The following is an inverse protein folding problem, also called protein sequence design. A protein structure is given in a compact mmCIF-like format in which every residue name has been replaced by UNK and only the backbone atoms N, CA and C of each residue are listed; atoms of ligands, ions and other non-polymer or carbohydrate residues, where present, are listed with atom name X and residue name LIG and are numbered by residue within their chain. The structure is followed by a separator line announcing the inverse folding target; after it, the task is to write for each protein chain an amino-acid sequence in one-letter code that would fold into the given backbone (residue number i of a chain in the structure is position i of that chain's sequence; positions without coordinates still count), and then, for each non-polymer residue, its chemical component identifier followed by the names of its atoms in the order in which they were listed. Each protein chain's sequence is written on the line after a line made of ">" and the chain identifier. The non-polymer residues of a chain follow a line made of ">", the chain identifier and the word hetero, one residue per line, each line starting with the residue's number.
data_IF_703471127505
#
_entry.id   IF_703471127505
#
_cell.length_a   1.000
_cell.length_b   1.000
_cell.length_c   1.000
_cell.angle_alpha   90.00
_cell.angle_beta   90.00
_cell.angle_gamma   90.00
#
_symmetry.space_group_name_H-M   'P 1'
#
loop_
_entity.id
_entity.type
_entity.pdbx_description
1 polymer ?
#
# COMPACT_ATOMS: atom_id res chain seq x y z
N UNK A 1 11.18 -11.51 -7.63
CA UNK A 1 10.45 -11.78 -8.99
C UNK A 1 8.97 -12.08 -8.44
N UNK A 2 7.93 -12.11 -8.77
CA UNK A 2 6.02 -11.95 -8.06
C UNK A 2 6.28 -13.59 -7.91
N UNK A 3 5.72 -14.10 -7.09
CA UNK A 3 5.62 -15.33 -6.37
C UNK A 3 4.30 -15.50 -6.21
N UNK A 4 3.51 -14.40 -6.01
CA UNK A 4 2.38 -14.80 -5.49
C UNK A 4 1.32 -13.28 -5.11
N UNK A 5 0.26 -13.35 -6.08
CA UNK A 5 -0.72 -11.88 -6.12
C UNK A 5 -2.13 -12.42 -4.94
N UNK A 6 -3.04 -11.41 -4.61
CA UNK A 6 -4.44 -11.35 -4.03
C UNK A 6 -4.93 -10.07 -4.87
N UNK A 7 -6.32 -10.58 -5.46
CA UNK A 7 -6.98 -9.33 -6.30
C UNK A 7 -7.84 -9.68 -4.84
N UNK A 8 -8.75 -8.52 -4.62
CA UNK A 8 -9.58 -7.87 -3.42
C UNK A 8 -10.30 -6.61 -3.82
N UNK A 9 -11.67 -6.77 -3.92
CA UNK A 9 -12.20 -5.23 -3.85
C UNK A 9 -12.19 -4.52 -3.00
N UNK A 10 -12.07 -3.16 -3.05
CA UNK A 10 -11.89 -2.03 -2.41
C UNK A 10 -13.07 -1.18 -1.54
N UNK A 11 -14.24 -1.60 -2.07
CA UNK A 11 -15.56 -0.45 -0.91
C UNK A 11 -15.31 -0.63 0.36
N UNK A 12 -15.70 0.60 1.09
CA UNK A 12 -15.73 1.12 2.26
C UNK A 12 -16.90 -0.21 3.20
N UNK A 13 -17.69 -0.48 2.40
CA UNK A 13 -19.03 -1.77 2.72
C UNK A 13 -18.12 -3.09 3.42
N UNK A 14 -16.75 -3.48 3.11
CA UNK A 14 -16.31 -4.68 3.29
C UNK A 14 -15.65 -4.29 4.37
N UNK A 15 -15.86 -3.70 5.56
CA UNK A 15 -15.92 -3.17 7.10
C UNK A 15 -17.17 -2.96 7.51
N UNK A 16 -17.18 -3.96 8.31
CA UNK A 16 -18.79 -4.35 8.54
C UNK A 16 -19.46 -3.20 9.69
N UNK A 17 -18.56 -2.19 10.29
CA UNK A 17 -18.83 -1.08 11.11
C UNK A 17 -19.22 -0.42 9.89
N UNK A 18 -19.27 -0.18 8.69
CA UNK A 18 -19.39 0.90 7.50
C UNK A 18 -20.61 0.26 7.02
N UNK A 19 -20.35 -0.92 6.59
CA UNK A 19 -21.90 -1.98 6.09
C UNK A 19 -23.24 -1.37 7.04
N UNK A 20 -22.89 -1.59 8.55
CA UNK A 20 -24.25 -1.67 9.58
C UNK A 20 -24.77 -2.67 8.78
N UNK A 21 -26.04 -2.38 9.10
CA UNK A 21 -27.19 -3.82 8.94
C UNK A 21 -26.91 -4.21 7.49
N UNK A 22 -26.21 -4.13 6.69
CA UNK A 22 -25.83 -4.35 5.19
C UNK A 22 -24.65 -5.93 5.28
N UNK A 23 -23.84 -5.59 6.17
CA UNK A 23 -22.81 -6.07 6.85
C UNK A 23 -23.09 -7.92 6.00
N UNK A 24 -23.85 -8.60 6.68
CA UNK A 24 -23.91 -10.36 6.07
C UNK A 24 -23.86 -9.86 4.59
N UNK A 25 -24.24 -8.91 4.18
CA UNK A 25 -24.68 -9.09 2.52
C UNK A 25 -23.02 -9.19 1.58
N UNK A 26 -21.97 -8.93 2.66
CA UNK A 26 -20.33 -8.75 2.07
C UNK A 26 -20.19 -10.15 3.10
N UNK A 27 -20.32 -11.03 3.15
CA UNK A 27 -19.41 -11.87 4.22
C UNK A 27 -19.29 -12.80 3.25
N UNK A 28 -19.42 -13.30 2.36
CA UNK A 28 -18.84 -14.36 1.44
C UNK A 28 -17.94 -13.51 0.66
N UNK A 29 -18.09 -11.99 0.08
CA UNK A 29 -16.41 -11.65 0.00
C UNK A 29 -15.60 -11.41 0.64
N UNK A 30 -15.98 -10.88 1.72
CA UNK A 30 -14.56 -10.86 2.93
C UNK A 30 -14.24 -12.36 3.14
N UNK A 31 -15.09 -13.71 3.00
CA UNK A 31 -14.23 -14.99 3.63
C UNK A 31 -13.40 -14.70 2.14
N UNK A 32 -13.71 -14.81 0.76
CA UNK A 32 -12.60 -15.14 0.02
C UNK A 32 -11.92 -14.11 -0.50
N UNK A 33 -11.85 -12.78 0.12
CA UNK A 33 -10.69 -11.82 0.64
C UNK A 33 -9.93 -12.52 1.23
N UNK A 34 -10.34 -13.19 2.92
CA UNK A 34 -9.35 -13.98 3.34
C UNK A 34 -8.72 -15.02 2.77
N UNK A 35 -9.26 -16.14 2.30
CA UNK A 35 -8.81 -17.13 1.23
C UNK A 35 -7.38 -16.47 0.17
N UNK A 36 -8.06 -15.91 -0.18
CA UNK A 36 -6.83 -14.82 -1.32
C UNK A 36 -5.58 -14.36 -0.63
N UNK A 37 -5.67 -13.91 0.73
CA UNK A 37 -4.45 -13.24 1.76
C UNK A 37 -4.02 -14.75 1.87
N UNK A 38 -4.52 -16.03 2.17
CA UNK A 38 -3.72 -16.73 2.92
C UNK A 38 -2.54 -17.63 1.27
N UNK A 39 -3.11 -16.97 0.11
CA UNK A 39 -2.22 -17.88 -0.57
C UNK A 39 -0.43 -16.71 -0.46
N UNK A 40 -1.35 -15.44 -0.84
CA UNK A 40 -0.01 -14.54 0.13
C UNK A 40 0.53 -15.09 0.94
N UNK A 41 0.01 -15.39 1.83
CA UNK A 41 1.10 -16.09 3.39
C UNK A 41 1.83 -17.59 3.14
N UNK A 42 1.34 -18.24 2.39
CA UNK A 42 1.42 -19.44 1.75
C UNK A 42 2.80 -18.95 1.14
N UNK A 43 3.03 -18.32 0.02
CA UNK A 43 4.10 -17.88 -0.49
C UNK A 43 5.23 -17.33 -0.04
N UNK A 44 5.08 -17.19 1.42
CA UNK A 44 6.18 -16.92 1.97
C UNK A 44 7.47 -15.62 1.57
N UNK A 45 6.55 -14.60 0.83
CA UNK A 45 7.52 -13.35 0.51
C UNK A 45 8.17 -12.75 1.46
N UNK A 46 9.60 -11.99 0.56
CA UNK A 46 10.18 -11.47 1.57
C UNK A 46 9.54 -9.78 1.72
N UNK A 47 8.91 -9.52 0.61
CA UNK A 47 7.74 -8.21 0.45
C UNK A 47 6.37 -8.48 0.06
N UNK A 48 5.81 -8.04 0.59
CA UNK A 48 4.12 -7.46 0.34
C UNK A 48 4.13 -5.93 -0.14
N UNK A 49 3.91 -6.05 -1.56
CA UNK A 49 3.11 -4.63 -1.69
C UNK A 49 1.83 -4.66 -1.74
N UNK A 50 1.51 -3.97 -1.17
CA UNK A 50 -0.26 -3.50 -1.75
C UNK A 50 -0.37 -2.82 -2.64
N UNK A 51 -0.81 -2.65 -3.55
CA UNK A 51 -1.45 -1.39 -4.43
C UNK A 51 -3.04 -1.22 -5.18
N UNK A 52 -3.52 0.07 -5.02
CA UNK A 52 -4.67 0.70 -5.05
C UNK A 52 -4.89 1.98 -5.50
N UNK A 53 -5.89 1.98 -6.07
CA UNK A 53 -6.51 3.05 -6.37
C UNK A 53 -6.24 4.34 -5.34
N UNK A 54 -6.07 5.78 -5.39
CA UNK A 54 -6.02 6.76 -4.95
C UNK A 54 -6.39 8.02 -5.63
N UNK A 55 -7.00 8.85 -4.79
CA UNK A 55 -7.11 10.62 -5.32
C UNK A 55 -5.96 10.97 -5.18
N UNK A 56 -5.81 12.25 -5.56
CA UNK A 56 -4.34 12.48 -5.76
C UNK A 56 -3.67 12.97 -4.37
N UNK A 57 -4.00 13.07 -3.35
CA UNK A 57 -3.74 13.13 -1.88
C UNK A 57 -3.06 12.11 -1.30
N UNK A 58 -3.12 11.19 -2.25
CA UNK A 58 -3.47 9.71 -1.59
C UNK A 58 -2.49 8.83 -2.28
N UNK A 59 -1.82 9.81 -3.61
CA UNK A 59 -1.14 8.90 -4.54
C UNK A 59 0.61 8.95 -4.36
N UNK A 60 0.84 7.77 -4.55
CA UNK A 60 2.46 7.49 -4.06
C UNK A 60 2.56 6.14 -3.18
N UNK A 61 3.91 6.48 -2.64
CA UNK A 61 4.69 5.25 -1.61
C UNK A 61 3.94 5.58 0.02
N UNK A 62 3.54 4.28 0.52
CA UNK A 62 3.10 4.61 1.70
C UNK A 62 3.85 3.72 2.54
N UNK A 63 4.73 3.91 3.39
CA UNK A 63 5.27 2.78 4.26
C UNK A 63 4.45 1.94 5.16
N UNK A 64 5.46 1.29 5.55
CA UNK A 64 4.58 0.19 6.28
C UNK A 64 4.59 1.02 8.20
N UNK A 65 3.39 0.61 8.83
CA UNK A 65 2.88 1.42 9.80
C UNK A 65 1.79 3.09 9.43
N UNK A 66 1.80 3.41 8.01
CA UNK A 66 1.12 3.99 7.59
C UNK A 66 -0.52 3.69 8.07
N UNK A 67 -1.52 5.38 8.66
CA UNK A 67 -2.21 5.10 9.30
C UNK A 67 -3.79 5.57 7.87
N UNK A 68 -4.67 4.68 8.13
CA UNK A 68 -6.10 4.85 7.59
C UNK A 68 -6.79 5.30 8.59
N UNK A 69 -8.06 5.55 7.92
CA UNK A 69 -9.42 6.06 8.70
C UNK A 69 -10.84 5.92 8.20
N UNK A 70 -11.76 4.98 8.72
CA UNK A 70 -13.16 5.35 8.53
C UNK A 70 -13.88 6.40 8.81
N UNK A 71 -13.22 7.55 9.42
CA UNK A 71 -14.47 8.52 10.52
C UNK A 71 -14.89 9.46 8.94
N UNK A 72 -14.05 8.98 7.73
CA UNK A 72 -15.00 9.91 6.69
C UNK A 72 -16.27 9.07 6.21
N UNK A 73 -16.62 7.71 6.76
CA UNK A 73 -17.62 7.02 6.82
C UNK A 73 -18.52 6.91 7.26
N UNK A 74 -18.44 7.64 8.88
CA UNK A 74 -19.37 8.16 9.76
C UNK A 74 -18.53 6.67 10.99
N UNK A 75 -17.86 5.86 10.52
CA UNK A 75 -16.92 4.58 11.77
C UNK A 75 -16.04 5.13 12.86
N UNK A 76 -16.05 5.09 13.85
CA UNK A 76 -14.55 5.34 14.51
C UNK A 76 -13.38 3.98 14.57
N UNK A 77 -13.07 3.71 13.05
CA UNK A 77 -12.04 2.72 12.95
C UNK A 77 -11.00 3.38 12.05
N UNK A 78 -9.89 3.02 13.00
CA UNK A 78 -8.65 3.59 12.30
C UNK A 78 -7.65 2.24 12.33
N UNK A 79 -7.00 2.13 10.98
CA UNK A 79 -6.32 0.77 10.77
C UNK A 79 -4.50 1.39 10.21
N UNK A 80 -3.97 0.40 10.42
CA UNK A 80 -2.41 0.71 10.50
C UNK A 80 -2.34 -0.11 8.62
N UNK A 81 -1.12 0.24 8.04
CA UNK A 81 -0.50 -0.60 6.65
C UNK A 81 0.49 -1.84 7.74
N UNK A 82 0.14 -2.85 8.01
CA UNK A 82 1.53 -3.78 8.38
C UNK A 82 1.57 -3.20 10.27
N UNK A 83 1.85 -3.94 10.49
CA UNK A 83 1.99 -3.76 12.30
C UNK A 83 3.72 -2.78 11.88
N UNK A 84 3.34 -1.64 12.36
CA UNK A 84 4.67 -0.78 12.43
C UNK A 84 5.62 -1.33 13.49
N UNK A 85 6.80 -1.88 12.95
CA UNK A 85 7.43 -2.16 13.78
C UNK A 85 7.42 -1.48 15.18
N UNK A 86 7.32 -2.64 16.11
CA UNK A 86 7.10 -2.30 17.53
C UNK A 86 8.45 -1.11 18.20
N UNK A 87 7.71 0.04 18.01
CA UNK A 87 8.18 1.32 18.93
C UNK A 87 8.03 1.34 20.60
N UNK A 88 8.85 0.55 20.38
CA UNK A 88 8.97 -0.08 21.93
C UNK A 88 8.13 0.25 22.96
N UNK A 89 7.66 -1.30 23.77
CA UNK A 89 6.40 -1.01 24.70
C UNK A 89 6.75 0.00 25.64
N UNK A 90 6.44 1.26 25.44
CA UNK A 90 6.42 2.17 26.89
C UNK A 90 5.97 1.34 27.76
N UNK A 91 6.87 0.69 28.73
CA UNK A 91 6.34 0.37 30.28
C UNK A 91 5.90 1.10 30.98
N UNK A 92 5.09 1.89 31.25
CA UNK A 92 4.54 3.05 32.00
C UNK A 92 5.09 2.58 33.52
N UNK A 93 5.81 3.83 34.22
CA UNK A 93 6.46 4.14 35.40
C UNK A 93 5.36 3.43 36.50
N UNK A 94 5.58 1.85 37.07
CA UNK A 94 4.80 1.28 37.82
C UNK A 94 6.07 2.18 38.92
N UNK A 95 4.65 2.45 40.05
CA UNK A 95 5.56 3.08 41.58
C UNK A 95 6.00 1.89 42.04
N UNK A 96 7.31 2.65 43.20
CA UNK A 96 7.76 1.81 44.19
C UNK A 96 8.86 0.71 44.21
N UNK A 97 9.93 1.59 44.63
CA UNK A 97 10.83 1.25 45.99
C UNK A 97 11.87 0.02 45.66
N UNK A 98 13.10 0.45 46.02
CA UNK A 98 13.95 -0.09 46.34
C UNK A 98 15.58 0.36 46.34
N UNK A 99 15.77 0.90 46.79
CA UNK A 99 17.38 0.83 47.94
C UNK A 99 18.84 0.60 46.54
N UNK A 100 19.93 1.50 46.37
CA UNK A 100 20.57 1.26 45.78
C UNK A 100 21.99 0.45 46.71
N UNK A 101 22.40 0.07 45.94
CA UNK A 101 24.14 -0.45 46.39
C UNK A 101 24.99 0.68 45.23
N UNK A 102 25.90 1.54 46.04
CA UNK A 102 26.89 2.38 45.70
C UNK A 102 28.36 1.18 45.63
N UNK A 103 29.15 1.38 44.50
CA UNK A 103 30.55 0.57 44.78
C UNK A 103 31.48 1.72 43.86
N UNK A 104 32.13 2.69 44.84
CA UNK A 104 33.39 3.43 44.41
C UNK A 104 34.90 2.12 44.99
N UNK A 105 35.98 2.65 44.49
CA UNK A 105 36.21 3.51 43.49
C UNK A 105 37.55 2.66 42.86
N UNK A 106 38.18 3.17 42.14
CA UNK A 106 39.59 2.94 41.22
C UNK A 106 40.15 3.58 40.57
N UNK A 107 40.90 3.82 40.92
CA UNK A 107 42.12 5.52 40.27
C UNK A 107 42.52 5.00 38.65
N UNK A 108 43.28 5.96 37.96
CA UNK A 108 43.89 6.30 37.01
C UNK A 108 43.22 6.43 35.19
N UNK A 109 43.39 7.76 35.05
CA UNK A 109 43.69 8.13 33.73
C UNK A 109 43.13 8.19 32.59
N UNK A 110 42.30 9.66 32.64
CA UNK A 110 42.71 11.02 31.77
C UNK A 110 41.43 10.42 30.85
N UNK A 111 41.24 11.77 30.44
CA UNK A 111 40.63 12.65 29.41
C UNK A 111 39.46 12.78 29.55
N UNK A 112 39.02 14.29 30.09
CA UNK A 112 37.35 14.43 30.08
C UNK A 112 37.30 15.67 28.71
N UNK A 113 36.33 15.10 28.06
CA UNK A 113 35.78 16.08 26.99
C UNK A 113 34.33 16.78 27.54
N UNK A 114 34.20 17.88 28.27
CA UNK A 114 33.63 18.88 28.69
C UNK A 114 32.56 19.08 27.53
N UNK A 115 31.39 19.38 27.25
CA UNK A 115 30.66 19.97 26.62
C UNK A 115 29.87 21.13 27.02
N UNK A 116 30.53 22.60 27.30
CA UNK A 116 29.55 23.95 28.08
C UNK A 116 28.98 24.54 26.92
N UNK A 117 27.59 24.60 27.21
CA UNK A 117 26.91 25.42 26.27
C UNK A 117 27.64 27.12 25.89
N UNK A 118 27.91 27.44 24.69
CA UNK A 118 28.11 28.76 24.43
C UNK A 118 27.87 29.56 23.28
N UNK A 119 27.20 30.41 23.37
CA UNK A 119 26.06 31.29 22.57
C UNK A 119 27.23 31.77 21.39
N UNK A 120 26.51 32.36 20.55
CA UNK A 120 27.19 33.01 19.32
C UNK A 120 28.44 32.89 18.38
N UNK A 121 28.19 32.68 17.13
CA UNK A 121 29.29 33.56 15.96
C UNK A 121 29.65 32.43 14.98
N UNK A 122 29.00 33.11 13.90
CA UNK A 122 29.50 32.31 12.41
C UNK A 122 30.35 32.11 11.81
N UNK A 123 30.85 30.66 11.93
CA UNK A 123 32.12 30.75 10.51
C UNK A 123 32.05 31.22 9.32
N UNK A 124 32.23 32.08 8.71
CA UNK A 124 32.82 31.86 7.25
C UNK A 124 33.93 31.32 7.22
N UNK A 125 33.62 30.55 5.93
CA UNK A 125 34.84 29.53 5.22
C UNK A 125 34.83 30.75 3.94
N UNK A 126 36.39 31.21 4.02
CA UNK A 126 36.54 32.17 2.73
C UNK A 126 37.80 31.19 1.36
N UNK A 127 36.73 30.85 0.76
CA UNK A 127 37.49 30.18 -0.56
C UNK A 127 38.25 31.57 -1.35
N UNK A 128 39.57 31.30 -1.41
CA UNK A 128 40.22 31.84 -2.54
C UNK A 128 40.07 31.14 -4.20
N UNK A 129 40.61 31.88 -5.11
CA UNK A 129 40.25 31.44 -6.43
C UNK A 129 41.70 30.89 -6.72
N UNK A 130 41.65 29.88 -7.08
CA UNK A 130 42.96 29.11 -7.98
C UNK A 130 42.65 29.15 -9.48
N UNK A 131 43.39 29.66 -10.36
CA UNK A 131 43.48 29.56 -11.36
C UNK A 131 43.35 27.96 -12.30
N UNK A 132 42.82 27.21 -12.41
CA UNK A 132 42.54 26.64 -14.08
C UNK A 132 41.40 25.70 -14.10
N UNK A 133 40.96 25.90 -14.87
CA UNK A 133 39.66 25.69 -15.63
C UNK A 133 39.14 24.04 -15.51
N UNK A 134 38.07 23.67 -14.75
CA UNK A 134 37.40 22.39 -14.84
C UNK A 134 36.59 23.22 -14.34
N UNK A 135 35.20 22.23 -15.51
CA UNK A 135 33.68 22.98 -15.61
C UNK A 135 33.48 22.08 -13.69
N UNK A 136 32.89 22.70 -13.12
CA UNK A 136 32.85 22.34 -11.84
C UNK A 136 30.80 22.55 -11.62
N UNK A 137 30.29 20.79 -11.65
CA UNK A 137 28.80 21.07 -11.66
C UNK A 137 28.51 21.62 -10.11
N UNK A 138 27.73 22.66 -10.38
CA UNK A 138 27.27 23.07 -9.11
C UNK A 138 26.39 22.54 -8.14
N UNK A 139 26.77 21.90 -7.24
CA UNK A 139 25.96 21.54 -6.34
C UNK A 139 25.15 22.75 -5.75
N UNK A 140 23.78 23.01 -5.92
CA UNK A 140 23.14 23.84 -5.37
C UNK A 140 22.68 23.47 -3.35
N UNK A 141 22.63 24.46 -3.11
CA UNK A 141 22.38 24.32 -1.51
C UNK A 141 22.03 23.02 -1.23
N UNK A 142 22.00 22.09 -0.50
CA UNK A 142 20.89 20.69 -0.12
C UNK A 142 19.57 21.76 0.82
N UNK A 143 18.74 21.31 -0.51
CA UNK A 143 17.23 21.31 0.85
C UNK A 143 17.73 20.74 2.05
N UNK A 144 17.38 21.26 3.26
CA UNK A 144 16.89 21.06 4.67
C UNK A 144 15.68 20.83 4.23
N UNK A 145 15.37 18.80 4.10
CA UNK A 145 13.98 18.58 4.22
C UNK A 145 13.45 18.20 5.85
N UNK A 146 13.19 19.05 6.25
CA UNK A 146 13.21 19.48 7.67
C UNK A 146 11.58 18.42 8.02
N UNK A 147 12.23 17.31 8.49
CA UNK A 147 11.53 16.39 9.05
C UNK A 147 9.77 15.92 9.87
N UNK A 148 9.53 17.26 9.04
CA UNK A 148 7.85 17.14 10.37
C UNK A 148 6.61 17.66 9.35
N UNK A 149 6.90 16.70 7.75
CA UNK A 149 6.19 16.02 7.16
C UNK A 149 4.93 15.02 7.95
N UNK A 150 3.69 15.54 8.48
CA UNK A 150 2.53 14.57 8.81
C UNK A 150 2.80 13.64 7.74
N UNK A 151 2.90 12.22 8.59
CA UNK A 151 2.58 11.19 7.59
C UNK A 151 1.47 11.29 6.42
N UNK A 152 1.35 10.98 5.29
CA UNK A 152 0.00 11.17 4.49
C UNK A 152 -1.37 9.84 5.00
N UNK A 153 -1.95 10.25 5.07
CA UNK A 153 -3.00 9.51 5.85
C UNK A 153 -3.50 8.45 4.11
N UNK A 154 -3.67 7.03 4.90
CA UNK A 154 -3.84 6.03 3.59
C UNK A 154 -5.14 6.46 3.15
N UNK A 155 -4.89 6.23 1.27
CA UNK A 155 -6.29 6.29 0.32
C UNK A 155 -7.38 5.19 0.99
N UNK A 156 -8.77 4.91 0.88
CA UNK A 156 -9.70 4.76 1.24
C UNK A 156 -8.87 2.86 0.53
N UNK A 157 -8.86 2.69 -0.29
CA UNK A 157 -8.35 1.29 -0.77
C UNK A 157 -7.50 0.36 -0.39
N UNK A 158 -6.38 1.59 0.19
CA UNK A 158 -4.90 1.16 1.29
C UNK A 158 -5.51 0.62 2.62
N UNK A 159 -6.47 1.72 3.47
CA UNK A 159 -7.04 1.06 4.64
C UNK A 159 -8.08 0.04 4.47
N UNK A 160 -8.64 -0.41 3.51
CA UNK A 160 -9.41 -1.28 3.17
C UNK A 160 -8.59 -2.62 3.63
N UNK A 161 -7.08 -2.59 2.07
CA UNK A 161 -6.34 -3.34 2.90
C UNK A 161 -5.18 -3.45 3.81
N UNK A 162 -5.22 -2.65 4.53
CA UNK A 162 -4.81 -2.44 5.75
C UNK A 162 -6.12 -3.43 6.71
N UNK A 163 -6.97 -2.58 6.57
CA UNK A 163 -8.26 -3.48 8.07
C UNK A 163 -8.35 -5.32 7.38
N UNK A 164 -8.03 -5.26 6.34
CA UNK A 164 -8.30 -7.26 5.65
C UNK A 164 -6.55 -8.00 6.44
N UNK A 165 -5.70 -7.08 6.06
CA UNK A 165 -4.35 -7.49 6.45
C UNK A 165 -4.22 -7.96 8.35
N UNK A 166 -4.94 -6.90 8.70
CA UNK A 166 -4.95 -6.66 10.43
C UNK A 166 -5.86 -8.22 11.00
N UNK A 167 -6.89 -7.86 10.18
CA UNK A 167 -8.43 -9.42 10.59
C UNK A 167 -7.58 -10.80 10.08
N UNK A 168 -6.47 -10.79 8.79
CA UNK A 168 -5.69 -12.69 9.02
C UNK A 168 -4.39 -12.45 9.41
N UNK A 169 -3.84 -11.18 10.88
CA UNK A 169 -3.24 -11.31 11.06
C UNK A 169 -1.62 -11.36 10.32
N UNK A 170 -1.79 -10.69 9.43
CA UNK A 170 -0.62 -10.84 8.24
C UNK A 170 0.92 -10.18 9.47
N UNK A 171 1.84 -11.06 9.26
CA UNK A 171 3.03 -10.76 9.62
C UNK A 171 4.36 -11.40 9.04
N UNK A 172 3.75 -12.17 7.93
CA UNK A 172 4.52 -13.06 6.97
C UNK A 172 5.96 -12.25 6.45
N UNK A 173 5.70 -10.84 6.04
CA UNK A 173 6.74 -9.93 5.21
C UNK A 173 6.85 -8.70 6.02
N UNK A 174 7.25 -7.56 5.62
CA UNK A 174 7.47 -6.31 5.24
C UNK A 174 6.14 -6.08 4.00
N UNK A 175 5.54 -4.61 4.64
CA UNK A 175 4.53 -4.36 3.67
C UNK A 175 4.81 -2.83 3.18
N UNK A 176 4.36 -2.63 1.71
CA UNK A 176 4.26 -1.35 1.62
C UNK A 176 3.41 -0.65 0.82
N UNK A 177 2.63 0.30 0.82
CA UNK A 177 1.84 0.81 0.03
C UNK A 177 1.67 1.56 -1.34
N UNK A 178 0.83 1.18 -2.36
CA UNK A 178 1.24 2.26 -3.65
C UNK A 178 -0.16 2.51 -3.77
N UNK A 179 -0.45 3.90 -3.46
CA UNK A 179 -1.81 4.27 -3.96
C UNK A 179 -1.31 5.10 -5.41
N UNK A 180 -2.43 4.47 -6.52
CA UNK A 180 -2.54 4.81 -7.79
C UNK A 180 -3.58 5.44 -8.44
N UNK A 181 -3.34 6.55 -9.67
CA UNK A 181 -4.26 7.42 -9.86
C UNK A 181 -4.77 6.93 -11.17
N UNK A 182 -6.21 6.77 -11.42
CA UNK A 182 -6.75 6.24 -12.42
C UNK A 182 -6.65 6.46 -13.51
N UNK A 183 -6.21 7.70 -14.04
CA UNK A 183 -5.60 8.17 -15.33
C UNK A 183 -4.35 7.66 -15.58
N UNK A 184 -3.29 7.01 -15.03
CA UNK A 184 -1.75 6.10 -15.23
C UNK A 184 -2.43 5.75 -16.13
N UNK A 185 -1.10 5.99 -17.23
CA UNK A 185 -1.12 5.69 -18.67
C UNK A 185 -0.86 3.93 -18.42
N UNK A 186 -1.06 3.24 -19.29
CA UNK A 186 -1.62 1.76 -19.37
C UNK A 186 0.25 1.28 -19.56
N UNK A 187 1.45 1.85 -20.17
CA UNK A 187 2.54 1.49 -20.22
C UNK A 187 3.12 2.43 -19.07
N UNK A 188 2.67 2.83 -18.11
CA UNK A 188 3.15 3.21 -17.14
C UNK A 188 2.60 2.54 -15.82
N UNK A 189 1.82 1.98 -16.08
CA UNK A 189 1.52 0.42 -15.02
C UNK A 189 2.40 -0.45 -15.15
N UNK A 190 2.36 -1.00 -16.20
CA UNK A 190 3.24 -2.15 -16.69
C UNK A 190 4.77 -1.73 -15.90
N UNK A 191 5.39 -0.40 -16.39
CA UNK A 191 6.57 -0.63 -16.03
C UNK A 191 6.78 -0.47 -14.46
N UNK A 192 5.80 -0.14 -13.84
CA UNK A 192 5.38 0.37 -12.34
C UNK A 192 5.50 -1.50 -11.92
N UNK A 193 4.69 -2.19 -12.39
CA UNK A 193 4.91 -4.01 -11.87
C UNK A 193 6.23 -4.16 -11.93
N UNK A 194 6.36 -4.29 -13.50
CA UNK A 194 7.89 -4.73 -13.57
C UNK A 194 9.12 -4.32 -12.61
N UNK A 195 8.72 -2.88 -11.69
CA UNK A 195 9.83 -2.43 -11.03
C UNK A 195 9.59 -3.15 -9.16
N UNK A 196 8.24 -3.47 -9.21
CA UNK A 196 7.93 -3.99 -7.98
C UNK A 196 8.41 -5.22 -8.41
N UNK A 197 8.07 -5.87 -9.25
CA UNK A 197 8.59 -7.40 -8.97
C UNK A 197 10.22 -7.61 -8.92
N UNK A 198 10.69 -6.66 -9.43
CA UNK A 198 12.74 -6.63 -9.30
C UNK A 198 12.98 -6.13 -7.59
N UNK A 199 12.10 -5.80 -6.67
CA UNK A 199 12.14 -4.87 -5.68
C UNK A 199 13.01 -6.15 -4.66
N UNK A 200 12.60 -7.16 -4.46
CA UNK A 200 12.67 -8.50 -3.62
C UNK A 200 12.87 -10.02 -4.12
N UNK A 201 13.83 -11.00 -3.55
CA UNK A 201 13.66 -12.22 -4.51
C UNK A 201 12.35 -12.66 -4.81
N UNK A 202 11.27 -12.68 -3.67
CA UNK A 202 10.16 -13.24 -3.39
C UNK A 202 9.22 -12.03 -3.24
N UNK A 203 8.19 -11.02 -4.17
CA UNK A 203 7.41 -10.21 -4.10
C UNK A 203 6.12 -11.07 -4.09
N UNK A 204 5.54 -10.55 -3.15
CA UNK A 204 3.81 -10.59 -3.21
C UNK A 204 3.12 -9.49 -3.27
N UNK A 205 1.79 -8.98 -4.13
CA UNK A 205 1.11 -8.28 -4.57
C UNK A 205 -0.10 -8.65 -4.02
N UNK A 206 -0.52 -7.36 -2.59
CA UNK A 206 -2.33 -7.27 -3.15
C UNK A 206 -2.42 -6.32 -3.90
N UNK A 207 -3.34 -6.57 -4.53
CA UNK A 207 -4.31 -5.51 -5.75
C UNK A 207 -6.11 -4.93 -5.37
N UNK A 208 -5.73 -4.28 -4.84
CA UNK A 208 -6.81 -3.52 -4.72
C UNK A 208 -7.67 -2.45 -5.68
N UNK A 209 -8.63 -2.79 -6.44
CA UNK A 209 -9.93 -2.36 -6.64
C UNK A 209 -11.35 -3.15 -7.02
N UNK A 210 -11.85 -2.25 -7.28
CA UNK A 210 -13.37 -2.69 -8.34
C UNK A 210 -13.87 -2.42 -9.68
N UNK A 211 -14.12 -3.42 -10.05
CA UNK A 211 -15.05 -3.56 -11.63
C UNK A 211 -15.68 -2.34 -11.96
N UNK A 212 -16.38 -2.61 -13.07
CA UNK A 212 -17.29 -1.25 -13.33
C UNK A 212 -18.29 -1.00 -12.38
N UNK A 213 -18.31 0.56 -11.88
CA UNK A 213 -19.85 0.57 -11.08
C UNK A 213 -21.09 1.00 -12.02
N UNK A 214 -21.09 0.35 -12.92
CA UNK A 214 -22.82 1.10 -13.58
C UNK A 214 -23.26 -0.33 -14.11
N UNK A 215 -23.47 -1.11 -13.35
CA UNK A 215 -24.36 -2.68 -13.49
C UNK A 215 -25.80 -2.49 -13.16
N UNK A 216 -26.61 -1.63 -12.44
CA UNK A 216 -27.89 -1.54 -12.54
C UNK A 216 -28.00 0.08 -12.46
N UNK A 217 -29.46 0.47 -12.34
CA UNK A 217 -29.83 1.58 -12.47
C UNK A 217 -29.38 2.60 -10.94
N UNK A 218 -29.50 2.05 -9.94
CA UNK A 218 -28.66 2.75 -8.99
C UNK A 218 -27.49 2.49 -8.45
N UNK A 219 -26.99 2.23 -9.63
CA UNK A 219 -25.01 2.02 -9.54
C UNK A 219 -24.42 3.51 -9.21
N UNK A 220 -23.72 3.63 -8.46
CA UNK A 220 -23.29 4.69 -8.65
C UNK A 220 -22.63 5.57 -10.01
N UNK A 221 -22.34 5.04 -10.68
CA UNK A 221 -22.38 4.94 -12.34
C UNK A 221 -23.61 5.13 -13.40
N UNK A 222 -24.36 4.95 -12.70
CA UNK A 222 -26.09 4.56 -13.10
C UNK A 222 -25.47 3.07 -13.99
N UNK A 223 -26.64 2.58 -14.73
CA UNK A 223 -26.83 1.46 -15.75
C UNK A 223 -25.75 1.64 -17.14
N UNK A 224 -25.03 1.02 -17.39
CA UNK A 224 -25.01 0.75 -18.86
C UNK A 224 -24.31 -0.48 -19.02
N UNK A 225 -25.13 -0.90 -20.90
CA UNK A 225 -24.78 -2.20 -21.06
C UNK A 225 -23.16 -2.90 -20.96
N UNK A 226 -22.23 -2.06 -21.39
CA UNK A 226 -21.08 -2.80 -21.71
C UNK A 226 -20.19 -2.55 -20.32
N UNK A 227 -20.99 -2.66 -19.14
CA UNK A 227 -20.65 -2.74 -17.99
C UNK A 227 -20.43 -4.46 -17.75
N UNK A 228 -21.47 -4.98 -17.81
CA UNK A 228 -21.52 -6.81 -17.60
C UNK A 228 -20.68 -7.46 -18.14
N UNK A 229 -20.79 -7.01 -19.64
CA UNK A 229 -19.14 -8.20 -20.10
C UNK A 229 -18.15 -7.17 -20.31
N UNK A 230 -17.85 -6.18 -19.60
CA UNK A 230 -16.41 -5.68 -18.97
C UNK A 230 -15.80 -6.55 -17.61
N UNK A 231 -16.96 -6.44 -16.88
CA UNK A 231 -16.74 -7.16 -15.61
C UNK A 231 -16.24 -8.52 -15.97
N UNK A 232 -17.04 -8.99 -16.62
CA UNK A 232 -17.05 -10.55 -16.96
C UNK A 232 -15.89 -10.88 -17.59
N UNK A 233 -15.25 -10.17 -18.50
CA UNK A 233 -13.70 -10.03 -19.23
C UNK A 233 -12.59 -9.72 -17.78
N UNK A 234 -12.63 -9.30 -17.02
CA UNK A 234 -12.02 -9.03 -15.96
C UNK A 234 -11.80 -10.01 -14.74
N UNK A 235 -12.98 -10.43 -14.74
CA UNK A 235 -13.27 -11.61 -13.99
C UNK A 235 -12.47 -12.93 -14.44
N UNK A 236 -12.77 -12.76 -16.11
CA UNK A 236 -12.15 -14.17 -16.21
C UNK A 236 -10.32 -14.21 -16.15
N UNK A 237 -10.15 -12.85 -17.04
CA UNK A 237 -8.77 -12.35 -17.06
C UNK A 237 -7.56 -12.64 -15.85
N UNK A 238 -8.52 -12.33 -15.18
CA UNK A 238 -8.06 -12.35 -13.50
C UNK A 238 -7.79 -13.96 -12.68
N UNK A 239 -9.19 -14.86 -13.01
CA UNK A 239 -9.07 -15.93 -12.48
C UNK A 239 -8.19 -17.10 -13.35
N UNK A 240 -7.59 -17.06 -14.54
CA UNK A 240 -6.59 -17.40 -15.59
C UNK A 240 -5.47 -16.88 -15.38
N UNK A 241 -5.15 -15.52 -14.76
CA UNK A 241 -3.84 -15.32 -14.72
C UNK A 241 -3.62 -14.68 -16.09
N UNK A 242 -4.60 -14.58 -16.71
CA UNK A 242 -4.41 -13.80 -18.18
C UNK A 242 -3.60 -12.10 -18.18
N UNK A 243 -2.17 -12.42 -18.20
CA UNK A 243 -1.29 -11.29 -18.11
C UNK A 243 -1.85 -10.14 -19.35
N UNK A 244 -1.87 -11.29 -20.38
CA UNK A 244 -2.34 -10.63 -21.99
C UNK A 244 -3.28 -9.71 -21.89
N UNK A 245 -4.46 -10.58 -21.54
CA UNK A 245 -5.86 -9.53 -21.82
C UNK A 245 -5.88 -8.16 -20.45
N UNK A 246 -5.46 -8.37 -18.79
CA UNK A 246 -5.14 -7.41 -18.17
C UNK A 246 -4.00 -6.33 -19.03
N UNK A 247 -3.29 -6.50 -19.57
CA UNK A 247 -2.37 -5.34 -19.84
C UNK A 247 -3.52 -4.65 -21.41
N UNK A 248 -4.13 -5.35 -22.01
CA UNK A 248 -5.04 -4.79 -22.52
C UNK A 248 -6.29 -4.41 -22.66
N UNK A 249 -6.92 -4.21 -21.46
CA UNK A 249 -7.72 -3.49 -20.71
C UNK A 249 -7.79 -1.98 -21.31
N UNK A 250 -9.23 -1.53 -21.57
CA UNK A 250 -9.28 0.07 -22.18
C UNK A 250 -9.70 0.63 -21.17
N UNK A 251 -8.54 1.99 -21.66
CA UNK A 251 -8.43 2.37 -20.13
C UNK A 251 -9.26 3.57 -20.02
N UNK A 252 -10.06 3.77 -21.51
CA UNK A 252 -11.18 4.93 -21.66
C UNK A 252 -12.30 4.15 -21.29
N UNK A 253 -12.54 3.09 -21.79
CA UNK A 253 -13.60 2.12 -21.42
C UNK A 253 -13.97 1.75 -19.82
N UNK A 254 -12.63 1.41 -19.02
CA UNK A 254 -12.36 1.07 -17.63
C UNK A 254 -12.99 2.76 -17.04
N UNK A 255 -12.36 3.95 -17.36
CA UNK A 255 -12.84 5.08 -16.71
C UNK A 255 -14.22 5.61 -16.90
N UNK A 256 -15.04 5.40 -18.28
CA UNK A 256 -16.31 5.13 -18.74
C UNK A 256 -17.41 4.70 -17.50
N UNK A 257 -16.78 3.33 -17.22
CA UNK A 257 -17.38 2.54 -16.81
C UNK A 257 -17.10 2.60 -14.78
N UNK A 258 -15.81 3.34 -14.72
CA UNK A 258 -16.11 4.12 -13.22
C UNK A 258 -14.89 2.69 -12.73
N UNK A 259 -14.52 1.79 -13.88
CA UNK A 259 -13.55 0.69 -13.05
C UNK A 259 -12.19 1.16 -12.23
N UNK A 260 -12.24 1.43 -10.65
CA UNK A 260 -11.14 1.51 -10.42
C UNK A 260 -10.43 0.95 -10.53
N UNK A 261 -10.05 -0.49 -10.47
CA UNK A 261 -9.22 -1.52 -10.20
C UNK A 261 -8.11 -1.66 -11.83
N UNK A 262 -8.69 -0.88 -12.84
CA UNK A 262 -7.57 -0.89 -13.95
C UNK A 262 -6.41 -0.61 -13.97
N UNK A 263 -5.88 0.43 -13.43
CA UNK A 263 -4.81 0.81 -13.09
C UNK A 263 -3.80 -0.35 -12.34
N UNK A 264 -4.29 -0.29 -10.95
CA UNK A 264 -4.18 -1.62 -10.25
C UNK A 264 -4.02 -2.95 -11.07
N UNK A 265 -4.81 -3.90 -12.02
CA UNK A 265 -4.67 -4.71 -12.83
C UNK A 265 -3.50 -4.77 -13.56
N UNK A 266 -3.64 -4.13 -14.37
CA UNK A 266 -2.58 -3.42 -15.37
C UNK A 266 -1.21 -3.48 -14.92
N UNK A 267 -0.90 -3.17 -13.25
CA UNK A 267 0.35 -3.17 -12.32
C UNK A 267 0.85 -4.56 -12.14
N UNK A 268 -0.46 -5.24 -11.85
CA UNK A 268 -0.24 -6.57 -11.98
C UNK A 268 -0.10 -7.32 -12.61
N UNK A 269 -0.45 -7.18 -13.51
CA UNK A 269 -0.14 -7.57 -15.41
C UNK A 269 1.29 -7.56 -15.55
N UNK A 270 2.17 -6.60 -15.39
CA UNK A 270 3.69 -5.84 -15.20
C UNK A 270 4.43 -6.56 -14.48
N UNK A 271 4.18 -6.66 -13.38
CA UNK A 271 4.85 -7.72 -11.78
C UNK A 271 5.05 -8.92 -12.25
N UNK A 272 3.89 -9.37 -13.36
CA UNK A 272 3.64 -11.28 -13.47
C UNK A 272 4.28 -11.53 -14.92
N UNK A 273 4.90 -10.71 -15.24
CA UNK A 273 5.40 -10.96 -16.48
C UNK A 273 6.69 -12.01 -16.65
N UNK A 274 6.41 -13.03 -17.29
CA UNK A 274 7.48 -14.24 -16.85
C UNK A 274 7.62 -15.34 -15.36
N UNK A 275 6.35 -14.21 -14.39
CA UNK A 275 6.63 -15.25 -13.49
C UNK A 275 5.86 -16.81 -13.07
N UNK A 276 4.78 -17.28 -14.72
CA UNK A 276 4.26 -18.31 -14.91
C UNK A 276 3.47 -18.68 -13.53
N UNK A 277 2.74 -17.53 -13.12
CA UNK A 277 1.40 -17.56 -11.83
C UNK A 277 0.55 -18.54 -12.81
N UNK A 278 -0.45 -19.57 -12.22
CA UNK A 278 -1.71 -19.90 -11.89
C UNK A 278 -2.61 -18.65 -11.53
N UNK A 279 -3.91 -18.45 -11.65
CA UNK A 279 -5.03 -17.99 -11.67
C UNK A 279 -6.21 -18.65 -10.98
N UNK A 280 -6.87 -18.45 -9.96
CA UNK A 280 -7.89 -18.79 -8.99
C UNK A 280 -9.16 -17.60 -9.38
N UNK A 281 -9.92 -17.74 -9.31
CA UNK A 281 -11.41 -16.63 -9.36
C UNK A 281 -11.99 -17.55 -8.19
N UNK A 282 -11.98 -16.55 -6.90
CA UNK A 282 -12.73 -17.02 -5.52
C UNK A 282 -13.96 -16.12 -5.25
N UNK A 283 -14.49 -15.13 -6.03
CA UNK A 283 -15.45 -14.31 -6.01
C UNK A 283 -15.79 -13.40 -6.99
N UNK A 284 -16.89 -13.17 -7.48
CA UNK A 284 -17.78 -12.41 -8.74
C UNK A 284 -19.02 -12.16 -8.47
N UNK A 285 -19.60 -10.62 -8.00
CA UNK A 285 -20.30 -10.28 -7.73
C UNK A 285 -20.68 -8.99 -7.79
N UNK A 286 -22.05 -8.57 -8.00
CA UNK A 286 -21.87 -6.62 -8.13
C UNK A 286 -23.56 -6.17 -6.93
N UNK A 287 -23.18 -6.76 -5.92
CA UNK A 287 -24.21 -6.47 -4.83
C UNK A 287 -24.82 -5.21 -5.26
N UNK A 288 -24.25 -4.21 -4.91
CA UNK A 288 -24.48 -2.45 -5.11
C UNK A 288 -24.33 -2.01 -6.07
N UNK A 289 -24.57 -3.14 -7.60
CA UNK A 289 -24.12 -2.29 -8.47
C UNK A 289 -23.21 -1.75 -9.11
N UNK A 290 -21.62 -2.19 -8.43
CA UNK A 290 -20.67 -2.24 -8.33
C UNK A 290 -19.84 -3.96 -8.83
N UNK A 291 -18.98 -3.81 -9.38
CA UNK A 291 -18.07 -5.09 -9.88
C UNK A 291 -17.63 -5.27 -9.23
N UNK A 292 -17.69 -6.09 -8.14
CA UNK A 292 -16.63 -6.64 -7.00
C UNK A 292 -16.18 -8.59 -7.46
N UNK A 293 -14.58 -8.44 -7.63
CA UNK A 293 -13.86 -9.83 -7.87
C UNK A 293 -12.99 -9.90 -7.23
N UNK A 294 -12.72 -10.86 -6.39
CA UNK A 294 -11.51 -11.65 -5.69
C UNK A 294 -11.17 -13.08 -6.64
N UNK A 295 -9.57 -12.75 -6.58
CA UNK A 295 -9.00 -13.82 -7.63
C UNK A 295 -7.64 -14.01 -6.50
N UNK A 296 -6.83 -15.32 -6.50
CA UNK A 296 -5.74 -15.56 -6.26
C UNK A 296 -4.77 -16.04 -7.26
N UNK A 297 -3.37 -15.73 -7.27
CA UNK A 297 -2.15 -16.10 -8.07
C UNK A 297 -1.27 -16.66 -7.39
N UNK A 298 -0.75 -18.23 -7.62
CA UNK A 298 0.46 -18.46 -6.97
C UNK A 298 0.37 -19.56 -8.09
#
# INVERSE_FOLDING_TARGET
>A
MLVAAAVCPCPPLLVPEVAAGAAPELDTARAACADALGVLAAARPDLLVVVGPAEQSGRGVHAEGSRGSFRGFGVDVDVRLGAGGAAGVGVGPGAAGGVGVGVGPGADGGVGVGVGPGADGGVGVGVRPGADGAVGVDAGPGADHGDDEEPRPLPTSLAVAAWLLERTGWSDAPIEGLGVGEPLEPERCIQTGRAIAGRAERVALLVMGDASACRTLKAPGYLDERAAPFDAEVARALGAADVAALRALDAELAYELKASGRAPWQILAGAAEGAGLGGSLLYEDAPYGVGYVVAAWS
#
